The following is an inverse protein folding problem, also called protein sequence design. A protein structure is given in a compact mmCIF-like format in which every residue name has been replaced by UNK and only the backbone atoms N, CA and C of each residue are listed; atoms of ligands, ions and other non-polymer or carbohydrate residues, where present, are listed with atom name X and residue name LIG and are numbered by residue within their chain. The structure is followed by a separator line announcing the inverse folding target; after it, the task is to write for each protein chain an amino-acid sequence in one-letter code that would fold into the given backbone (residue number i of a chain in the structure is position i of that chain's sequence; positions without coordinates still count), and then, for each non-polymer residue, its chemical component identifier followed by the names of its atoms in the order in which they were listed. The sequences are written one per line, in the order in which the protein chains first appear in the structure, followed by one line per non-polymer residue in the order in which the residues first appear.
data_IF_783217244762
#
_entry.id   IF_783217244762
#
_cell.length_a   1.000
_cell.length_b   1.000
_cell.length_c   1.000
_cell.angle_alpha   90.00
_cell.angle_beta   90.00
_cell.angle_gamma   90.00
#
_symmetry.space_group_name_H-M   'P 1'
#
loop_
_entity.id
_entity.type
_entity.pdbx_description
1 polymer ?
#
# COMPACT_ATOMS: atom_id res chain seq x y z
N UNK A 1 7.38 9.40 -14.85
CA UNK A 1 8.19 9.06 -13.88
C UNK A 1 7.91 8.02 -12.91
N UNK A 2 7.18 8.33 -11.42
CA UNK A 2 6.89 8.15 -10.58
C UNK A 2 7.06 6.57 -10.68
N UNK A 3 6.22 5.43 -11.46
CA UNK A 3 6.37 4.27 -11.63
C UNK A 3 7.97 3.61 -11.96
N UNK A 4 8.81 4.35 -12.73
CA UNK A 4 10.04 4.30 -12.97
C UNK A 4 10.92 4.35 -12.07
N UNK A 5 10.57 5.36 -10.96
CA UNK A 5 11.48 6.10 -9.79
C UNK A 5 11.22 4.90 -8.53
N UNK A 6 9.90 4.14 -8.52
CA UNK A 6 9.67 3.17 -7.82
C UNK A 6 10.39 1.75 -8.11
N UNK A 7 10.60 1.62 -9.25
CA UNK A 7 11.45 0.42 -9.63
C UNK A 7 13.05 0.98 -9.80
N UNK A 8 13.60 1.82 -9.86
CA UNK A 8 15.02 2.00 -9.58
C UNK A 8 15.06 1.42 -8.18
N UNK A 9 14.60 2.03 -6.99
CA UNK A 9 14.82 1.33 -5.82
C UNK A 9 15.05 0.23 -5.70
N UNK A 10 14.52 -0.68 -6.39
CA UNK A 10 13.79 -2.18 -5.89
C UNK A 10 14.52 -3.08 -7.02
N UNK A 11 14.68 -2.82 -8.25
CA UNK A 11 14.87 -3.63 -9.21
C UNK A 11 13.84 -4.26 -9.95
N UNK A 12 13.82 -3.72 -11.47
CA UNK A 12 13.13 -4.45 -12.41
C UNK A 12 13.73 -5.56 -13.75
N UNK A 13 12.90 -6.82 -14.21
CA UNK A 13 13.46 -7.13 -15.17
C UNK A 13 13.05 -6.24 -15.95
N UNK A 14 13.86 -6.28 -17.39
CA UNK A 14 13.51 -4.76 -18.45
C UNK A 14 12.48 -5.11 -19.41
N UNK A 15 11.69 -6.71 -19.78
CA UNK A 15 10.82 -7.57 -20.09
C UNK A 15 9.10 -6.49 -19.40
N UNK A 16 9.60 -5.74 -18.63
CA UNK A 16 8.22 -5.41 -17.74
C UNK A 16 7.66 -3.93 -18.30
N UNK A 17 9.06 -3.32 -18.63
CA UNK A 17 8.39 -1.79 -19.17
C UNK A 17 7.77 -1.51 -20.28
N UNK A 18 8.20 -2.43 -21.38
CA UNK A 18 6.96 -2.30 -22.59
C UNK A 18 5.38 -3.15 -22.33
N UNK A 19 5.35 -4.21 -20.96
CA UNK A 19 4.03 -4.10 -20.74
C UNK A 19 3.41 -3.06 -19.64
N UNK A 20 4.06 -2.60 -19.08
CA UNK A 20 3.47 -1.00 -18.79
C UNK A 20 3.06 0.38 -19.04
N UNK A 21 3.69 -0.02 -20.66
CA UNK A 21 2.86 1.23 -21.48
C UNK A 21 1.91 0.54 -22.34
N UNK A 22 1.41 -0.71 -21.96
CA UNK A 22 -0.38 -0.98 -22.57
C UNK A 22 -0.99 -0.53 -21.45
N UNK A 23 -0.72 0.58 -20.40
CA UNK A 23 -1.75 1.28 -19.63
C UNK A 23 -1.91 2.73 -18.75
N UNK A 24 -2.39 3.37 -18.75
CA UNK A 24 -2.43 4.66 -17.87
C UNK A 24 -1.52 5.02 -17.10
N UNK A 25 -0.56 6.15 -17.24
CA UNK A 25 0.05 6.45 -15.95
C UNK A 25 -0.21 6.53 -14.65
N UNK A 26 -1.62 6.62 -14.06
CA UNK A 26 -1.83 6.31 -12.83
C UNK A 26 -2.09 4.38 -12.46
N UNK A 27 -2.10 4.06 -13.56
CA UNK A 27 -2.28 2.30 -13.33
C UNK A 27 -0.87 1.96 -13.15
N UNK A 28 0.01 2.40 -14.00
CA UNK A 28 1.27 1.73 -13.86
C UNK A 28 2.09 1.89 -12.58
N UNK A 29 1.37 3.30 -11.91
CA UNK A 29 2.00 3.53 -10.59
C UNK A 29 1.31 2.17 -9.72
N UNK A 30 0.05 1.81 -9.48
CA UNK A 30 -0.55 1.36 -9.09
C UNK A 30 0.30 -0.36 -9.18
N UNK A 31 0.12 -0.62 -10.52
CA UNK A 31 0.82 -2.10 -10.94
C UNK A 31 1.91 -2.08 -9.65
N UNK A 32 2.84 -0.98 -9.78
CA UNK A 32 3.90 -1.17 -9.04
C UNK A 32 4.00 -1.44 -7.80
N UNK A 33 3.11 -0.58 -7.30
CA UNK A 33 3.22 -0.52 -5.87
C UNK A 33 2.70 -1.94 -5.50
N UNK A 34 1.72 -2.44 -6.45
CA UNK A 34 1.13 -3.81 -6.02
C UNK A 34 2.19 -5.03 -6.32
N UNK A 35 2.76 -5.10 -7.21
CA UNK A 35 4.31 -5.82 -7.46
C UNK A 35 5.31 -5.75 -6.10
N UNK A 36 5.42 -4.83 -5.60
CA UNK A 36 6.41 -4.51 -4.58
C UNK A 36 5.76 -4.82 -3.07
N UNK A 37 4.54 -4.56 -2.98
CA UNK A 37 3.93 -5.22 -2.10
C UNK A 37 3.80 -6.92 -2.16
N UNK A 38 4.00 -7.37 -2.96
CA UNK A 38 3.46 -8.81 -2.91
C UNK A 38 5.05 -9.33 -3.08
N UNK A 39 5.73 -8.30 -3.01
CA UNK A 39 7.47 -8.83 -3.33
C UNK A 39 7.63 -9.57 -4.47
N UNK A 40 7.29 -9.21 -5.30
CA UNK A 40 7.01 -9.91 -6.59
C UNK A 40 7.33 -9.07 -7.88
N UNK A 41 7.97 -8.05 -8.30
CA UNK A 41 8.31 -7.35 -9.58
C UNK A 41 8.99 -8.58 -10.48
N UNK A 42 7.84 -9.42 -11.08
CA UNK A 42 8.02 -9.95 -11.94
C UNK A 42 7.34 -10.09 -13.40
N UNK A 43 7.43 -10.05 -14.14
CA UNK A 43 6.70 -9.94 -15.57
C UNK A 43 5.47 -10.76 -15.44
N UNK A 44 5.53 -12.05 -15.06
CA UNK A 44 4.54 -12.80 -15.12
C UNK A 44 3.37 -12.33 -13.94
N UNK A 45 3.74 -11.61 -12.78
CA UNK A 45 2.89 -10.94 -12.53
C UNK A 45 1.92 -9.76 -12.85
N UNK A 46 3.29 -9.14 -13.71
CA UNK A 46 2.73 -7.26 -14.12
C UNK A 46 1.43 -7.65 -15.81
N UNK A 47 1.88 -9.36 -16.51
CA UNK A 47 0.85 -9.55 -17.64
C UNK A 47 -0.55 -9.98 -16.94
N UNK A 48 -0.36 -10.61 -15.41
CA UNK A 48 -1.73 -10.89 -14.82
C UNK A 48 -2.26 -9.16 -14.27
N UNK A 49 -1.44 -8.48 -13.54
CA UNK A 49 -1.80 -7.00 -13.15
C UNK A 49 -2.36 -6.32 -14.76
N UNK A 50 -1.91 -6.05 -15.42
CA UNK A 50 -2.61 -5.52 -17.22
C UNK A 50 -3.78 -6.77 -17.76
N UNK A 51 -3.77 -7.84 -17.57
CA UNK A 51 -4.73 -8.31 -18.01
C UNK A 51 -6.18 -8.27 -17.51
N UNK A 52 -5.87 -7.86 -16.05
CA UNK A 52 -7.14 -7.44 -15.11
C UNK A 52 -7.26 -6.31 -14.66
N UNK A 53 -6.68 -5.53 -16.07
CA UNK A 53 -7.16 -4.21 -16.06
C UNK A 53 -8.66 -3.33 -16.73
N UNK A 54 -9.19 -2.51 -16.10
CA UNK A 54 -9.94 -2.34 -16.38
C UNK A 54 -9.64 -1.57 -17.98
N UNK A 55 -10.92 -2.02 -19.06
CA UNK A 55 -10.43 -1.17 -20.78
C UNK A 55 -10.19 0.47 -20.33
N UNK A 56 -11.19 1.20 -19.12
CA UNK A 56 -10.23 2.78 -19.32
C UNK A 56 -9.24 3.00 -19.05
N UNK A 57 -8.34 1.77 -18.05
CA UNK A 57 -7.18 1.68 -17.60
C UNK A 57 -6.16 1.78 -18.92
N UNK A 58 -6.73 1.32 -19.95
CA UNK A 58 -5.58 0.71 -21.08
C UNK A 58 -5.65 1.64 -21.63
N UNK A 59 -4.31 1.81 -22.53
CA UNK A 59 -3.47 2.99 -23.22
C UNK A 59 -4.53 3.07 -25.00
N UNK A 60 -4.97 1.89 -24.92
CA UNK A 60 -5.68 1.29 -26.09
C UNK A 60 -6.71 0.88 -25.78
N UNK A 61 -8.13 0.91 -25.51
CA UNK A 61 -8.92 0.68 -24.67
C UNK A 61 -9.67 -0.83 -26.08
N UNK A 62 -10.21 -0.70 -27.20
CA UNK A 62 -10.12 -1.43 -28.36
C UNK A 62 -9.37 -2.50 -28.41
N UNK A 63 -7.82 -2.78 -27.66
CA UNK A 63 -7.53 -3.60 -28.26
C UNK A 63 -7.93 -5.12 -27.72
N UNK A 64 -7.63 -6.30 -28.42
CA UNK A 64 -7.96 -7.13 -28.34
C UNK A 64 -7.84 -7.90 -26.87
N UNK A 65 -8.39 -8.22 -25.98
CA UNK A 65 -8.34 -9.02 -24.57
C UNK A 65 -7.25 -10.23 -24.86
N UNK A 66 -6.21 -10.15 -23.87
CA UNK A 66 -5.37 -11.74 -24.30
C UNK A 66 -6.23 -12.40 -23.34
N UNK A 67 -6.78 -13.58 -24.20
CA UNK A 67 -7.32 -14.74 -23.59
C UNK A 67 -6.06 -15.65 -22.63
N UNK A 68 -7.21 -16.44 -21.57
CA UNK A 68 -5.99 -17.23 -20.92
C UNK A 68 -6.87 -18.74 -21.16
N UNK A 69 -5.97 -19.51 -21.73
CA UNK A 69 -6.57 -21.09 -21.52
C UNK A 69 -6.76 -21.20 -20.23
N UNK A 70 -8.25 -22.00 -19.84
CA UNK A 70 -8.64 -22.24 -19.42
C UNK A 70 -9.71 -21.41 -18.03
N UNK A 71 -9.45 -20.28 -18.23
CA UNK A 71 -9.91 -18.54 -17.85
C UNK A 71 -11.32 -18.37 -18.56
N UNK A 72 -12.32 -18.87 -18.27
CA UNK A 72 -13.76 -18.17 -19.02
C UNK A 72 -13.47 -16.64 -18.88
N UNK A 73 -14.74 -15.94 -19.96
CA UNK A 73 -15.02 -14.47 -19.42
C UNK A 73 -15.69 -14.12 -18.10
N UNK A 74 -16.81 -14.30 -17.66
CA UNK A 74 -17.71 -14.45 -16.69
C UNK A 74 -15.94 -14.69 -15.11
N UNK A 75 -15.27 -15.97 -14.98
CA UNK A 75 -14.09 -15.77 -14.09
C UNK A 75 -12.98 -14.28 -14.49
N UNK A 76 -12.72 -13.96 -15.23
CA UNK A 76 -12.09 -13.19 -16.09
C UNK A 76 -12.88 -11.84 -14.92
N UNK A 77 -13.86 -11.25 -15.37
CA UNK A 77 -14.85 -10.47 -14.90
C UNK A 77 -15.01 -10.36 -13.25
N UNK A 78 -14.94 -11.85 -12.73
CA UNK A 78 -14.91 -11.91 -11.25
C UNK A 78 -13.41 -11.41 -11.08
N UNK A 79 -12.26 -11.78 -11.69
CA UNK A 79 -11.21 -11.85 -11.24
C UNK A 79 -10.76 -10.12 -10.94
N UNK A 80 -11.46 -9.89 -12.16
CA UNK A 80 -11.12 -8.04 -12.11
C UNK A 80 -11.72 -7.21 -11.35
N UNK A 81 -12.97 -8.19 -10.36
CA UNK A 81 -13.72 -7.08 -9.47
C UNK A 81 -13.19 -7.18 -8.52
N UNK A 82 -12.34 -8.25 -7.96
CA UNK A 82 -11.94 -9.06 -6.74
C UNK A 82 -10.75 -8.20 -6.47
N UNK A 83 -9.91 -8.27 -7.70
CA UNK A 83 -8.42 -7.42 -7.98
C UNK A 83 -8.68 -6.29 -7.40
N UNK A 84 -10.29 -5.00 -8.23
CA UNK A 84 -10.11 -3.91 -7.81
C UNK A 84 -10.72 -3.32 -6.68
N UNK A 85 -11.34 -4.18 -6.03
CA UNK A 85 -11.68 -4.04 -4.64
C UNK A 85 -10.20 -4.44 -3.96
N UNK A 86 -9.82 -5.27 -3.77
CA UNK A 86 -8.21 -5.61 -2.70
C UNK A 86 -7.51 -4.57 -3.00
N UNK A 87 -7.19 -4.24 -4.08
CA UNK A 87 -6.49 -3.19 -4.61
C UNK A 87 -6.86 -2.18 -4.14
N UNK A 88 -7.80 -1.82 -4.32
CA UNK A 88 -8.12 0.29 -3.73
C UNK A 88 -8.06 0.26 -2.03
N UNK A 89 -8.65 -1.44 -1.53
CA UNK A 89 -8.52 -1.41 0.47
C UNK A 89 -7.10 -1.03 0.67
N UNK A 90 -5.95 -2.16 -0.41
CA UNK A 90 -4.33 -2.34 0.28
C UNK A 90 -3.82 -0.63 -0.01
N UNK A 91 -4.21 0.27 -1.34
CA UNK A 91 -3.58 1.17 -1.73
C UNK A 91 -4.03 2.30 -0.92
N UNK A 92 -5.33 2.50 -0.48
CA UNK A 92 -6.23 3.53 0.82
C UNK A 92 -5.30 2.80 2.12
N UNK A 93 -5.14 1.71 2.43
CA UNK A 93 -4.60 1.84 4.19
C UNK A 93 -2.92 1.77 3.58
N UNK A 94 -2.41 1.87 2.52
CA UNK A 94 -0.92 2.42 2.22
C UNK A 94 -0.62 4.03 2.69
N UNK A 95 -1.58 4.64 1.91
CA UNK A 95 -1.54 5.93 1.64
C UNK A 95 -1.68 6.82 2.97
N UNK A 96 -2.01 5.79 4.03
CA UNK A 96 -2.45 6.64 5.56
C UNK A 96 -1.59 5.97 6.24
N UNK A 97 -1.02 5.06 5.99
CA UNK A 97 -0.16 4.19 6.89
C UNK A 97 1.05 5.01 7.51
N UNK A 98 1.90 5.85 6.70
CA UNK A 98 3.35 6.30 7.25
C UNK A 98 2.96 7.49 8.11
N UNK A 99 2.22 8.48 7.41
CA UNK A 99 1.71 9.44 8.34
C UNK A 99 1.00 8.79 9.83
N UNK A 100 0.22 7.72 9.94
CA UNK A 100 -0.38 6.81 11.01
C UNK A 100 0.67 6.74 12.09
N UNK A 101 2.05 5.97 11.71
CA UNK A 101 3.36 5.44 12.45
C UNK A 101 3.96 6.41 13.14
N UNK A 102 4.16 7.96 12.04
CA UNK A 102 4.58 8.90 12.51
C UNK A 102 4.09 10.16 13.87
N UNK A 103 2.66 9.83 13.38
CA UNK A 103 1.86 10.47 14.34
C UNK A 103 1.81 9.68 15.91
N UNK A 104 1.87 8.47 16.09
CA UNK A 104 1.82 7.19 17.14
C UNK A 104 3.11 7.33 17.65
N UNK A 105 3.97 7.42 16.72
CA UNK A 105 5.41 7.70 17.33
C UNK A 105 5.62 9.42 18.17
N UNK A 106 5.20 10.51 17.13
CA UNK A 106 5.19 11.67 18.07
C UNK A 106 3.79 12.02 19.36
N UNK A 107 2.75 11.21 19.33
CA UNK A 107 2.28 10.80 20.55
C UNK A 107 2.73 10.05 21.53
N UNK A 108 3.82 8.92 21.08
CA UNK A 108 4.29 8.40 22.09
C UNK A 108 5.42 8.95 22.88
N UNK A 109 6.38 9.67 22.43
CA UNK A 109 7.18 10.90 22.92
C UNK A 109 6.37 11.77 23.50
N UNK A 110 5.54 12.65 23.46
CA UNK A 110 4.85 13.35 23.82
C UNK A 110 4.47 13.26 25.32
N UNK A 111 3.61 11.56 25.30
CA UNK A 111 3.56 10.95 26.44
C UNK A 111 4.51 10.88 27.53
N UNK A 112 5.34 10.29 27.40
CA UNK A 112 6.46 9.96 27.36
C UNK A 112 7.91 11.44 28.11
N UNK A 113 7.69 12.31 27.49
CA UNK A 113 7.65 13.72 27.97
C UNK A 113 6.78 13.98 28.95
N UNK A 114 5.64 13.74 28.99
CA UNK A 114 5.01 14.25 30.07
C UNK A 114 5.01 13.50 31.62
N UNK A 115 5.29 11.95 31.09
CA UNK A 115 5.27 11.72 32.35
C UNK A 115 6.84 11.48 33.03
N UNK A 116 7.86 11.48 32.01
CA UNK A 116 8.96 12.53 32.65
C UNK A 116 9.12 14.18 33.51
N UNK A 117 8.00 14.82 33.29
CA UNK A 117 7.98 15.64 34.11
C UNK A 117 7.63 15.87 35.43
N UNK A 118 8.92 16.32 36.46
CA UNK A 118 8.44 16.24 37.99
C UNK A 118 7.20 16.90 38.71
N UNK A 119 6.77 18.04 37.85
CA UNK A 119 5.66 18.48 38.61
C UNK A 119 4.61 17.74 38.35
N UNK A 120 4.56 17.13 36.99
CA UNK A 120 3.44 16.22 37.14
C UNK A 120 3.37 15.54 37.57
N UNK A 121 4.63 14.99 37.82
CA UNK A 121 4.28 13.14 38.59
C UNK A 121 4.11 13.44 39.97
N UNK A 122 4.45 14.70 40.75
CA UNK A 122 4.29 15.29 42.17
C UNK A 122 2.99 15.51 42.48
N UNK A 123 2.41 16.15 41.44
CA UNK A 123 1.14 16.19 40.80
C UNK A 123 -0.10 14.97 40.62
N UNK A 124 0.12 13.81 40.33
CA UNK A 124 -0.16 12.38 40.19
C UNK A 124 -0.31 11.69 41.65
N UNK A 125 1.11 11.87 41.86
CA UNK A 125 1.35 11.17 43.13
C UNK A 125 0.28 11.75 44.66
N UNK A 126 -0.20 12.85 44.64
CA UNK A 126 -0.37 13.41 45.60
C UNK A 126 -2.37 13.36 45.38
N UNK A 127 -2.59 12.93 43.96
CA UNK A 127 -4.33 13.20 43.28
C UNK A 127 -4.46 11.65 42.60
N UNK A 128 -3.65 11.20 42.03
CA UNK A 128 -3.62 9.91 41.50
C UNK A 128 -2.51 8.84 42.09
N UNK A 129 -2.34 8.52 42.82
CA UNK A 129 -1.37 7.80 43.16
C UNK A 129 -1.27 6.13 42.63
N UNK A 130 -2.73 5.45 42.21
CA UNK A 130 -2.77 4.31 41.89
C UNK A 130 -3.08 4.46 40.29
N UNK A 131 -3.21 5.54 39.63
CA UNK A 131 -2.40 5.38 38.13
C UNK A 131 -1.41 5.80 37.68
N UNK A 132 -0.63 6.73 38.95
CA UNK A 132 0.70 6.72 38.50
C UNK A 132 1.54 5.25 39.00
N UNK A 133 1.31 4.52 39.95
CA UNK A 133 2.01 2.97 39.77
C UNK A 133 2.30 2.30 38.19
N UNK A 134 0.59 2.18 37.71
CA UNK A 134 0.16 1.91 36.22
C UNK A 134 1.27 2.65 35.32
N UNK A 135 1.60 3.68 35.56
CA UNK A 135 2.49 4.56 34.72
C UNK A 135 3.72 4.25 34.94
N UNK A 136 4.59 3.92 36.13
CA UNK A 136 5.66 3.56 35.96
C UNK A 136 6.43 2.11 35.66
N UNK A 137 4.94 1.37 35.61
CA UNK A 137 5.00 -0.45 35.07
C UNK A 137 5.00 -0.54 33.46
N UNK A 138 4.90 0.53 32.77
CA UNK A 138 4.55 0.84 31.61
C UNK A 138 6.02 1.12 30.94
#
# INVERSE_FOLDING_TARGET
LEALDLLNDFGAPLKIFPLLREVVPSRQVEIVRLMLALDRVQFRVARVLIALTPRSQLTDPFAPRKQYEGISPTQLADMQTDLAKVSHEYLSAVSTHGATVLNLIAVIGYIDKLLNNPALVRFMARNFAGHLEVYQEL
#
